data_IF_014858467779
#
_entry.id   IF_014858467779
#
_cell.length_a   1.000
_cell.length_b   1.000
_cell.length_c   1.000
_cell.angle_alpha   90.00
_cell.angle_beta   90.00
_cell.angle_gamma   90.00
#
_symmetry.space_group_name_H-M   'P 1'
#
loop_
_entity.id
_entity.type
_entity.pdbx_description
1 polymer ?
#
# COMPACT_ATOMS: atom_id res chain seq x y z
N UNK A 1 9.03 -12.50 -6.23
CA UNK A 1 8.79 -11.70 -5.84
C UNK A 1 8.41 -10.39 -6.24
N UNK A 2 8.91 -10.14 -7.82
CA UNK A 2 8.92 -8.75 -8.55
C UNK A 2 7.60 -8.41 -8.65
N UNK A 3 6.37 -9.87 -8.94
CA UNK A 3 5.25 -8.75 -9.74
C UNK A 3 4.51 -8.71 -8.02
N UNK A 4 4.62 -8.98 -7.00
CA UNK A 4 3.57 -8.85 -5.42
C UNK A 4 4.66 -7.45 -5.14
N UNK A 5 5.33 -6.94 -5.46
CA UNK A 5 6.51 -6.23 -5.89
C UNK A 5 6.10 -4.98 -6.36
N UNK A 6 5.74 -5.44 -7.10
CA UNK A 6 5.28 -4.47 -8.66
C UNK A 6 4.35 -4.18 -8.00
N UNK A 7 3.10 -5.04 -7.64
CA UNK A 7 1.60 -4.22 -7.52
C UNK A 7 1.57 -3.73 -6.19
N UNK A 8 2.24 -3.55 -4.95
CA UNK A 8 2.82 -3.41 -4.32
C UNK A 8 2.80 -1.71 -4.96
N UNK A 9 4.13 -1.56 -5.04
CA UNK A 9 4.49 -0.27 -5.87
C UNK A 9 3.55 0.67 -6.42
N UNK A 10 2.69 -0.11 -7.37
CA UNK A 10 1.26 0.61 -8.01
C UNK A 10 0.23 0.79 -7.23
N UNK A 11 -0.37 0.36 -5.86
CA UNK A 11 -0.95 0.55 -5.09
C UNK A 11 -0.42 1.30 -4.00
N UNK A 12 1.05 1.44 -3.69
CA UNK A 12 1.31 2.17 -2.82
C UNK A 12 1.38 4.19 -3.80
N UNK A 13 1.69 3.77 -4.60
CA UNK A 13 1.60 5.33 -5.52
C UNK A 13 0.48 6.00 -5.68
N UNK A 14 -0.50 4.72 -5.84
CA UNK A 14 -1.87 5.51 -5.90
C UNK A 14 -2.77 5.85 -4.56
N UNK A 15 -2.56 5.27 -3.15
CA UNK A 15 -2.81 5.35 -1.97
C UNK A 15 -1.96 6.23 -1.41
N UNK A 16 -0.52 6.79 -2.39
CA UNK A 16 0.11 7.42 -1.33
C UNK A 16 -0.15 8.67 -1.16
N UNK A 17 -0.33 8.97 0.86
CA UNK A 17 -0.32 10.22 1.23
C UNK A 17 0.06 11.43 0.65
N UNK A 18 1.16 11.67 -0.03
CA UNK A 18 1.47 13.21 -0.77
C UNK A 18 0.20 13.03 -2.19
N UNK A 19 -0.24 12.15 -2.79
CA UNK A 19 -1.14 12.60 -3.75
C UNK A 19 -2.56 13.18 -2.99
N UNK A 20 -2.80 12.34 -1.81
CA UNK A 20 -3.88 12.56 -1.34
C UNK A 20 -4.06 13.74 -0.42
N UNK A 21 -2.67 14.56 0.08
CA UNK A 21 -2.79 15.59 0.39
C UNK A 21 -3.69 16.81 0.27
N UNK A 22 -3.77 17.28 -1.40
CA UNK A 22 -4.33 18.06 -1.77
C UNK A 22 -6.27 17.19 -2.14
N UNK A 23 -6.42 16.27 -1.72
CA UNK A 23 -8.16 16.25 -1.26
C UNK A 23 -8.40 16.43 -0.47
N UNK A 24 -7.59 16.78 0.52
CA UNK A 24 -8.06 17.17 2.08
C UNK A 24 -8.09 15.49 3.31
N UNK A 25 -8.63 15.77 4.49
CA UNK A 25 -8.17 15.25 5.35
C UNK A 25 -8.93 13.56 5.39
N UNK A 26 -9.81 13.75 4.52
CA UNK A 26 -10.75 12.36 4.63
C UNK A 26 -10.56 11.67 3.15
N UNK A 27 -9.91 11.82 2.89
CA UNK A 27 -8.78 11.67 1.94
C UNK A 27 -7.99 10.49 2.10
N UNK A 28 -7.42 11.30 3.10
CA UNK A 28 -5.69 10.93 3.67
C UNK A 28 -6.32 9.72 4.54
N UNK A 29 -7.55 9.81 5.51
CA UNK A 29 -7.69 8.52 6.28
C UNK A 29 -7.56 7.98 5.43
N UNK A 30 -9.09 7.68 4.31
CA UNK A 30 -9.11 6.58 3.18
C UNK A 30 -7.72 5.51 2.77
N UNK A 31 -6.88 7.04 1.89
CA UNK A 31 -5.66 6.53 1.69
C UNK A 31 -4.69 5.95 2.34
N UNK A 32 -4.69 6.24 4.02
CA UNK A 32 -3.86 5.87 4.81
C UNK A 32 -4.68 4.25 5.16
N UNK A 33 -6.16 4.10 5.21
CA UNK A 33 -6.62 2.74 5.58
C UNK A 33 -6.35 1.70 4.58
N UNK A 34 -6.36 2.26 3.43
CA UNK A 34 -5.73 1.34 2.07
C UNK A 34 -4.52 0.69 2.28
N UNK A 35 -3.71 1.76 1.89
CA UNK A 35 -2.32 1.59 2.52
C UNK A 35 -1.85 0.75 3.08
N UNK A 36 -2.59 1.13 4.72
CA UNK A 36 -1.96 -0.03 5.73
C UNK A 36 -2.62 -1.42 5.67
N UNK A 37 -4.09 -1.63 4.36
CA UNK A 37 -4.24 -3.26 4.10
C UNK A 37 -3.32 -3.35 3.26
N UNK A 38 -2.95 -2.67 1.92
CA UNK A 38 -2.17 -3.25 1.22
C UNK A 38 -0.77 -3.71 1.95
N UNK A 39 -0.27 -3.29 2.48
CA UNK A 39 0.94 -3.19 3.34
C UNK A 39 0.86 -4.40 3.93
N UNK A 40 -0.33 -4.96 5.15
CA UNK A 40 -0.42 -6.06 5.59
C UNK A 40 -0.84 -6.95 4.79
N UNK A 41 -1.28 -7.00 3.48
CA UNK A 41 -1.62 -8.32 2.79
C UNK A 41 -0.33 -8.47 2.41
N UNK A 42 0.71 -7.65 1.89
CA UNK A 42 2.31 -7.79 1.42
C UNK A 42 3.22 -8.56 2.46
N UNK A 43 2.93 -7.91 3.59
CA UNK A 43 4.00 -8.57 4.53
C UNK A 43 3.67 -10.38 4.95
N UNK A 44 1.93 -10.26 4.62
CA UNK A 44 1.82 -11.76 4.70
C UNK A 44 2.31 -12.45 3.73
N UNK A 45 1.71 -11.96 2.33
CA UNK A 45 2.42 -12.87 1.12
C UNK A 45 3.99 -12.81 0.89
N UNK A 46 4.72 -11.72 2.01
CA UNK A 46 5.81 -11.94 1.64
C UNK A 46 6.30 -13.30 2.83
N UNK A 47 5.84 -13.00 3.86
CA UNK A 47 6.26 -14.16 5.09
C UNK A 47 5.60 -15.74 4.87
N UNK A 48 4.48 -15.44 4.19
CA UNK A 48 3.85 -16.92 3.70
C UNK A 48 4.89 -17.53 2.11
N UNK A 49 5.50 -16.87 1.54
CA UNK A 49 6.27 -17.11 0.48
C UNK A 49 7.60 -17.09 0.92
N UNK A 50 8.17 -17.11 2.32
CA UNK A 50 9.62 -16.93 2.72
C UNK A 50 10.36 -16.28 2.33
N UNK A 51 10.18 -15.34 1.77
CA UNK A 51 11.01 -13.73 1.17
C UNK A 51 11.96 -13.07 2.72
N UNK A 52 12.99 -14.14 3.10
CA UNK A 52 13.93 -13.54 3.44
C UNK A 52 14.47 -12.62 2.81
#
# INVERSE_FOLDING_TARGET
DSEVKKAYRKLAVKFHPDKVLDLGEAHKKQARERFDAIQAAYEQIKSDRGFK
#
